data_IF_475690080612
#
_entry.id   IF_475690080612
#
_cell.length_a   1.000
_cell.length_b   1.000
_cell.length_c   1.000
_cell.angle_alpha   90.00
_cell.angle_beta   90.00
_cell.angle_gamma   90.00
#
_symmetry.space_group_name_H-M   'P 1'
#
loop_
_entity.id
_entity.type
_entity.pdbx_description
1 polymer ?
#
# COMPACT_ATOMS: atom_id res chain seq x y z
N UNK A 1 8.31 13.67 6.16
CA UNK A 1 7.74 12.48 7.63
C UNK A 1 6.63 11.68 6.93
N UNK A 2 6.05 10.65 7.56
CA UNK A 2 5.47 10.19 7.26
C UNK A 2 4.20 10.21 7.67
N UNK A 3 2.79 10.74 7.16
CA UNK A 3 1.74 10.56 7.52
C UNK A 3 0.91 9.02 7.56
N UNK A 4 0.33 8.97 8.77
CA UNK A 4 -0.62 8.23 8.67
C UNK A 4 -2.01 8.11 8.23
N UNK A 5 -2.88 7.49 7.36
CA UNK A 5 -3.92 7.73 6.61
C UNK A 5 -4.98 6.84 6.47
N UNK A 6 -6.16 6.76 6.31
CA UNK A 6 -6.84 5.03 6.75
C UNK A 6 -7.54 5.26 4.97
N UNK A 7 -8.08 3.81 4.42
CA UNK A 7 -8.61 3.25 3.17
C UNK A 7 -9.48 4.22 2.43
N UNK A 8 -9.87 4.52 3.30
CA UNK A 8 -11.30 5.40 2.81
C UNK A 8 -10.54 6.92 2.69
N UNK A 9 -10.02 7.57 3.33
CA UNK A 9 -9.36 8.70 2.56
C UNK A 9 -8.15 8.75 1.71
N UNK A 10 -7.93 7.65 0.94
CA UNK A 10 -6.80 7.03 0.20
C UNK A 10 -7.49 6.96 -0.65
N UNK A 11 -8.37 6.21 -1.34
CA UNK A 11 -9.32 6.09 -1.89
C UNK A 11 -10.28 7.53 -2.46
N UNK A 12 -10.33 8.04 -1.51
CA UNK A 12 -11.21 9.20 -2.29
C UNK A 12 -9.97 10.12 -2.43
N UNK A 13 -8.95 9.96 -2.21
CA UNK A 13 -7.44 10.70 -2.83
C UNK A 13 -7.34 10.57 -4.62
N UNK A 14 -7.18 9.05 -4.33
CA UNK A 14 -7.04 8.07 -5.81
C UNK A 14 -7.96 8.63 -6.85
N UNK A 15 -8.83 8.51 -6.47
CA UNK A 15 -10.31 9.53 -7.16
C UNK A 15 -9.57 11.02 -7.53
N UNK A 16 -9.53 11.93 -6.33
CA UNK A 16 -9.56 13.47 -6.70
C UNK A 16 -8.19 13.61 -7.23
N UNK A 17 -7.28 13.40 -7.17
CA UNK A 17 -5.56 13.56 -7.12
C UNK A 17 -5.16 12.76 -8.54
N UNK A 18 -5.12 13.29 -9.05
CA UNK A 18 -3.93 12.94 -10.58
C UNK A 18 -2.82 12.48 -10.14
N UNK A 19 -1.85 13.14 -9.40
CA UNK A 19 -0.85 12.96 -8.76
C UNK A 19 -0.59 11.76 -7.77
N UNK A 20 -1.92 11.15 -7.13
CA UNK A 20 -2.18 9.77 -6.50
C UNK A 20 -1.47 8.73 -6.81
N UNK A 21 -1.25 8.30 -5.86
CA UNK A 21 -0.16 6.69 -6.46
C UNK A 21 -0.62 5.77 -4.95
N UNK A 22 -1.01 4.33 -5.33
CA UNK A 22 -0.77 3.75 -4.37
C UNK A 22 0.03 2.34 -4.72
N UNK A 23 0.97 2.39 -3.69
CA UNK A 23 2.22 1.52 -3.91
C UNK A 23 1.71 -0.07 -3.03
N UNK A 24 1.67 -1.32 -3.35
CA UNK A 24 1.65 -2.21 -2.48
C UNK A 24 2.71 -2.69 -2.37
N UNK A 25 3.00 -3.04 -0.92
CA UNK A 25 4.36 -3.72 -0.96
C UNK A 25 4.05 -4.91 0.22
N UNK A 26 3.12 -6.06 -0.41
CA UNK A 26 3.30 -6.59 0.26
C UNK A 26 3.89 -8.19 -0.78
N UNK A 27 3.66 -9.24 -0.51
CA UNK A 27 4.47 -10.04 -1.27
C UNK A 27 3.61 -10.63 -2.49
N UNK A 28 4.14 -11.51 -3.57
CA UNK A 28 3.31 -11.86 -4.29
C UNK A 28 2.33 -12.31 -4.36
N UNK A 29 2.47 -13.54 -3.05
CA UNK A 29 1.91 -14.73 -2.36
C UNK A 29 0.33 -13.90 -1.69
N UNK A 30 0.60 -12.82 -1.28
CA UNK A 30 -0.94 -12.26 -1.01
C UNK A 30 -1.17 -11.40 -1.91
N UNK A 31 -0.90 -11.10 -2.98
CA UNK A 31 -1.36 -10.53 -4.11
C UNK A 31 -2.33 -11.63 -5.22
N UNK A 32 -1.73 -12.60 -4.80
CA UNK A 32 -2.37 -13.95 -5.39
C UNK A 32 -3.47 -14.54 -4.69
N UNK A 33 -3.51 -14.54 -3.84
CA UNK A 33 -4.39 -15.71 -2.64
C UNK A 33 -5.17 -14.73 -2.08
N UNK A 34 -4.76 -13.31 -1.27
CA UNK A 34 -5.75 -12.57 -0.77
C UNK A 34 -6.57 -11.51 -1.47
N UNK A 35 -5.67 -11.22 -2.58
CA UNK A 35 -6.24 -10.17 -3.86
C UNK A 35 -5.43 -8.75 -3.32
N UNK A 36 -6.15 -7.74 -4.68
CA UNK A 36 -5.54 -6.79 -4.90
C UNK A 36 -6.30 -5.00 -4.52
N UNK A 37 -6.25 -4.24 -4.24
CA UNK A 37 -6.92 -2.77 -4.36
C UNK A 37 -7.18 -2.81 -5.98
N UNK A 38 -8.96 -2.57 -6.61
CA UNK A 38 -9.15 -2.83 -7.98
C UNK A 38 -9.05 -0.99 -8.10
N UNK A 39 -8.43 -0.66 -8.42
CA UNK A 39 -8.43 0.99 -8.90
C UNK A 39 -8.81 1.80 -10.12
N UNK A 40 -9.71 0.48 -10.89
CA UNK A 40 -9.96 0.89 -12.10
C UNK A 40 -10.45 2.01 -12.07
N UNK A 41 -11.98 2.49 -11.19
CA UNK A 41 -12.95 3.38 -11.50
C UNK A 41 -12.13 4.75 -10.68
N UNK A 42 -10.92 4.55 -10.09
CA UNK A 42 -9.75 6.02 -10.31
C UNK A 42 -8.93 5.87 -11.66
N UNK A 43 -8.95 5.37 -12.81
CA UNK A 43 -8.36 5.25 -13.57
C UNK A 43 -6.94 4.86 -13.33
N UNK A 44 -6.61 3.93 -12.68
CA UNK A 44 -5.13 3.72 -11.75
C UNK A 44 -5.39 2.50 -11.72
N UNK A 45 -3.73 2.30 -11.15
CA UNK A 45 -3.33 0.27 -11.35
C UNK A 45 -2.28 0.52 -9.65
N UNK A 46 -3.05 -0.43 -8.74
CA UNK A 46 -1.77 -0.51 -8.16
C UNK A 46 -0.26 -1.11 -8.54
N UNK A 47 0.84 0.27 -7.98
CA UNK A 47 2.06 -0.78 -7.94
C UNK A 47 2.34 -1.47 -7.18
N UNK A 48 3.35 -2.62 -7.57
CA UNK A 48 3.21 -3.70 -6.83
C UNK A 48 4.80 -3.78 -6.96
N UNK A 49 5.53 -3.83 -5.45
CA UNK A 49 7.12 -3.53 -5.01
C UNK A 49 6.80 -4.10 -3.74
N UNK A 50 7.45 -5.23 -3.84
CA UNK A 50 7.31 -5.85 -2.19
C UNK A 50 8.39 -5.00 -0.62
N UNK A 51 8.42 -5.05 -0.19
CA UNK A 51 9.20 -4.46 1.15
C UNK A 51 10.34 -5.15 1.61
N UNK A 52 9.63 -6.69 1.41
CA UNK A 52 10.06 -7.94 2.22
C UNK A 52 9.54 -9.42 1.19
N UNK A 53 10.52 -10.24 0.98
CA UNK A 53 10.61 -10.81 0.13
C UNK A 53 9.63 -12.11 0.60
N UNK A 54 8.78 -12.86 0.37
CA UNK A 54 8.52 -14.29 0.44
C UNK A 54 9.02 -15.27 0.12
N UNK A 55 9.54 -16.63 0.88
CA UNK A 55 8.88 -16.75 1.87
C UNK A 55 10.10 -16.35 3.37
N UNK A 56 11.56 -15.74 2.63
CA UNK A 56 12.65 -15.33 3.62
C UNK A 56 12.01 -14.00 4.48
N UNK A 57 11.64 -13.77 4.11
CA UNK A 57 11.28 -11.84 5.01
C UNK A 57 12.48 -11.43 4.84
N UNK A 58 13.32 -11.60 4.08
CA UNK A 58 14.77 -10.01 3.78
C UNK A 58 13.52 -9.16 3.43
N UNK A 59 14.98 -7.92 3.69
CA UNK A 59 13.55 -6.70 3.02
C UNK A 59 14.60 -6.46 1.62
N UNK A 60 13.66 -6.03 0.90
CA UNK A 60 13.67 -6.20 -0.55
C UNK A 60 15.02 -4.80 -0.33
N UNK A 61 16.07 -4.84 -0.65
CA UNK A 61 17.54 -4.03 -1.03
C UNK A 61 17.43 -3.09 -2.02
N UNK A 62 16.14 -3.48 -2.92
CA UNK A 62 16.20 -3.11 -4.38
C UNK A 62 14.74 -2.00 -4.60
N UNK A 63 13.84 -1.76 -3.00
CA UNK A 63 13.12 -1.33 -3.08
C UNK A 63 12.77 0.21 -3.49
N UNK A 64 13.78 1.21 -3.61
CA UNK A 64 13.65 2.77 -3.37
C UNK A 64 14.19 2.69 -5.07
N UNK A 65 15.21 1.59 -5.52
CA UNK A 65 15.65 2.04 -6.79
C UNK A 65 14.52 1.37 -7.64
N UNK A 66 13.29 0.59 -7.49
CA UNK A 66 12.32 0.18 -8.31
C UNK A 66 10.71 1.39 -8.19
N UNK A 67 10.81 1.53 -6.67
CA UNK A 67 10.18 2.85 -6.68
C UNK A 67 10.47 3.81 -7.92
N UNK A 68 11.81 4.33 -7.69
CA UNK A 68 12.23 5.32 -8.85
C UNK A 68 11.66 4.52 -10.20
N UNK A 69 11.91 3.29 -10.48
CA UNK A 69 11.91 2.72 -12.07
C UNK A 69 10.55 3.21 -12.61
N UNK A 70 9.23 3.44 -11.97
CA UNK A 70 8.34 3.60 -11.71
C UNK A 70 7.88 4.64 -12.58
N UNK A 71 8.91 5.91 -12.49
CA UNK A 71 8.04 6.74 -12.82
C UNK A 71 8.07 7.82 -12.27
N UNK A 72 7.67 7.59 -10.67
CA UNK A 72 6.89 8.50 -9.37
C UNK A 72 8.24 9.39 -9.54
N UNK A 73 7.36 10.45 -9.00
CA UNK A 73 8.71 11.90 -9.08
C UNK A 73 8.02 12.11 -7.47
N UNK A 74 8.91 13.50 -7.04
CA UNK A 74 8.81 14.33 -5.56
C UNK A 74 7.32 14.61 -5.77
N UNK A 75 6.67 15.29 -6.74
CA UNK A 75 5.54 15.69 -6.96
C UNK A 75 4.15 14.81 -6.80
N UNK A 76 4.64 13.52 -6.65
CA UNK A 76 3.67 12.06 -6.55
C UNK A 76 2.96 12.26 -5.09
N UNK A 77 1.92 11.51 -4.92
CA UNK A 77 1.59 11.91 -3.63
C UNK A 77 1.44 9.95 -3.07
N UNK A 78 2.27 9.46 -2.40
CA UNK A 78 2.38 8.17 -2.40
C UNK A 78 1.82 7.40 -1.34
N UNK A 79 0.89 6.42 -1.41
CA UNK A 79 0.34 5.81 -0.17
C UNK A 79 1.01 4.78 -0.36
N UNK A 80 1.58 4.26 0.78
CA UNK A 80 1.90 2.51 0.84
C UNK A 80 0.91 1.56 1.37
N UNK A 81 0.65 0.51 0.91
CA UNK A 81 -0.38 -0.95 1.46
C UNK A 81 0.84 -1.93 1.71
N UNK A 82 0.49 -2.22 3.32
CA UNK A 82 0.46 -3.37 3.25
C UNK A 82 -0.56 -4.16 3.91
N UNK A 83 -0.39 -5.38 5.11
CA UNK A 83 -1.66 -5.84 5.29
C UNK A 83 -1.96 -5.39 6.47
N UNK A 84 -1.38 -4.72 7.78
CA UNK A 84 -2.02 -3.80 8.63
C UNK A 84 -1.23 -2.74 9.09
N UNK A 85 -0.21 -2.05 8.37
CA UNK A 85 0.70 -0.86 8.43
C UNK A 85 2.29 -1.09 8.89
N UNK A 86 2.15 -1.97 9.35
CA UNK A 86 3.89 -2.12 9.64
C UNK A 86 4.72 -2.18 8.61
N UNK A 87 4.22 -3.16 7.10
CA UNK A 87 5.54 -3.28 6.82
C UNK A 87 5.38 -1.46 5.76
N UNK A 88 4.27 -1.06 5.36
CA UNK A 88 4.21 -0.01 4.86
C UNK A 88 4.79 1.51 5.38
N UNK A 89 4.77 1.10 6.84
CA UNK A 89 5.11 2.48 7.43
C UNK A 89 6.50 2.28 7.04
N UNK A 90 7.76 0.99 7.30
CA UNK A 90 8.96 1.27 6.58
C UNK A 90 9.47 1.41 5.55
N UNK A 91 8.23 1.31 4.46
CA UNK A 91 8.27 1.49 2.97
C UNK A 91 8.15 3.15 3.02
N UNK A 92 7.45 3.33 3.17
CA UNK A 92 7.56 5.18 2.88
C UNK A 92 8.55 5.57 4.32
N UNK A 93 8.98 5.22 5.15
CA UNK A 93 10.18 5.84 5.56
C UNK A 93 11.45 5.66 4.58
N UNK A 94 11.36 4.58 4.02
CA UNK A 94 12.61 4.42 2.87
C UNK A 94 12.57 5.68 1.81
N UNK A 95 11.12 5.80 1.43
CA UNK A 95 10.76 6.37 0.32
C UNK A 95 11.23 8.20 0.58
N UNK A 96 11.01 8.29 2.09
CA UNK A 96 11.15 9.93 2.55
C UNK A 96 12.53 10.16 2.64
N UNK A 97 13.21 8.92 3.14
CA UNK A 97 14.63 8.82 3.01
C UNK A 97 15.16 9.30 1.59
N UNK A 98 15.00 8.80 0.56
CA UNK A 98 15.08 8.44 -0.75
C UNK A 98 15.04 10.25 -1.65
N UNK A 99 13.64 11.11 -0.92
CA UNK A 99 13.36 12.12 -1.30
C UNK A 99 12.34 12.10 -1.79
N UNK A 100 11.30 11.48 -1.39
CA UNK A 100 10.18 12.00 -2.01
C UNK A 100 9.30 12.38 -0.74
N UNK A 101 8.61 13.28 -0.92
CA UNK A 101 8.48 14.58 0.64
C UNK A 101 6.84 14.12 0.57
N UNK A 102 6.31 13.54 -0.49
CA UNK A 102 4.72 13.28 0.09
C UNK A 102 4.44 12.01 -0.38
N UNK A 103 4.90 11.11 1.37
CA UNK A 103 4.86 9.96 1.82
C UNK A 103 3.64 9.78 2.93
N UNK A 104 2.85 8.25 2.32
CA UNK A 104 1.90 8.37 3.61
C UNK A 104 1.68 6.76 3.39
N UNK A 105 1.54 6.05 5.15
CA UNK A 105 1.60 5.43 5.74
C UNK A 105 -0.31 4.90 5.46
N UNK A 106 -1.12 3.50 4.80
CA UNK A 106 -2.22 3.26 5.10
C UNK A 106 -2.18 2.50 5.80
N UNK A 107 -2.77 3.19 7.58
CA UNK A 107 -2.27 2.68 8.79
C UNK A 107 -3.48 1.38 8.76
N UNK A 108 -4.43 1.47 8.47
CA UNK A 108 -5.18 0.45 8.49
C UNK A 108 -5.11 -1.04 7.55
N UNK A 109 -4.14 -0.57 6.51
CA UNK A 109 -3.84 -1.82 5.53
C UNK A 109 -4.93 -2.41 4.87
N UNK A 110 -4.70 -3.46 4.54
CA UNK A 110 -5.77 -4.12 3.27
C UNK A 110 -6.30 -5.47 3.81
N UNK A 111 -5.89 -5.53 4.83
CA UNK A 111 -6.47 -6.76 5.85
C UNK A 111 -6.98 -6.36 7.39
N UNK A 112 -6.34 -5.21 7.82
CA UNK A 112 -6.09 -4.89 9.18
C UNK A 112 -6.17 -5.49 10.21
N UNK A 113 -6.28 -5.26 11.52
CA UNK A 113 -5.57 -6.32 12.52
C UNK A 113 -7.05 -7.66 12.35
N UNK A 114 -6.62 -8.56 13.27
CA UNK A 114 -7.45 -9.66 13.79
C UNK A 114 -8.61 -9.03 14.25
N UNK A 115 -9.76 -10.24 14.65
CA UNK A 115 -11.20 -9.61 14.96
C UNK A 115 -10.96 -11.15 16.85
N UNK A 116 -11.91 -10.52 17.20
CA UNK A 116 -11.52 -11.56 18.19
C UNK A 116 -11.51 -12.91 18.38
N UNK A 117 -11.72 -13.32 17.06
CA UNK A 117 -11.86 -14.70 16.63
C UNK A 117 -10.65 -15.12 15.73
N UNK A 118 -9.33 -14.12 15.84
CA UNK A 118 -8.67 -14.29 14.62
C UNK A 118 -8.26 -13.80 13.51
N UNK A 119 -9.31 -13.57 12.74
CA UNK A 119 -10.00 -13.30 11.70
C UNK A 119 -9.67 -11.64 10.95
N UNK A 120 -9.05 -11.64 10.15
CA UNK A 120 -8.63 -10.57 9.59
C UNK A 120 -9.87 -9.65 8.39
N UNK A 121 -9.86 -9.04 7.96
CA UNK A 121 -10.52 -8.02 6.85
C UNK A 121 -12.29 -7.90 7.37
N UNK A 122 -12.48 -7.42 8.55
CA UNK A 122 -13.79 -7.46 9.71
C UNK A 122 -13.78 -6.01 10.06
N UNK A 123 -12.50 -5.70 11.06
CA UNK A 123 -12.57 -4.98 11.95
C UNK A 123 -12.17 -3.50 11.19
N UNK A 124 -10.93 -3.36 10.59
CA UNK A 124 -11.19 -2.44 9.75
C UNK A 124 -9.63 -2.36 8.20
N UNK A 125 -9.63 -1.80 7.66
CA UNK A 125 -8.50 -1.84 6.52
C UNK A 125 -9.42 -1.87 5.35
N UNK A 126 -9.06 -1.69 4.07
CA UNK A 126 -9.13 -1.60 2.83
C UNK A 126 -10.54 -2.82 2.17
N UNK A 127 -10.47 -3.72 2.98
CA UNK A 127 -11.63 -4.90 2.74
C UNK A 127 -13.28 -4.58 3.61
N UNK A 128 -12.37 -3.98 4.86
CA UNK A 128 -13.36 -4.28 5.93
C UNK A 128 -14.18 -2.91 5.25
N UNK A 129 -13.57 -1.63 4.95
CA UNK A 129 -14.55 -0.84 4.42
C UNK A 129 -15.06 -0.67 3.53
N UNK A 130 -14.95 -1.69 2.91
CA UNK A 130 -16.33 -2.04 1.28
C UNK A 130 -15.40 -1.76 0.07
N UNK A 131 -14.05 -1.21 0.16
CA UNK A 131 -13.42 -0.28 -0.84
C UNK A 131 -13.38 -1.69 -1.99
N UNK A 132 -12.67 -1.08 -3.49
CA UNK A 132 -12.84 -2.39 -4.19
C UNK A 132 -11.85 -3.22 -4.12
N UNK A 133 -12.00 -3.93 -4.41
CA UNK A 133 -10.75 -4.72 -4.74
C UNK A 133 -10.95 -6.23 -5.80
N UNK A 134 -9.84 -6.90 -5.80
CA UNK A 134 -10.24 -8.01 -6.61
C UNK A 134 -9.08 -9.53 -6.70
N UNK A 135 -9.68 -10.20 -6.40
CA UNK A 135 -8.52 -11.46 -6.59
C UNK A 135 -8.00 -12.22 -8.68
N UNK A 136 -7.13 -12.04 -8.75
CA UNK A 136 -6.22 -12.62 -9.78
C UNK A 136 -6.51 -14.16 -10.63
#
# INVERSE_FOLDING_TARGET
>A
MVEDVRSAEVWAALQANKAARLVDVRTDAEWIYVGLPDLDAAQKEPVLIPWQMFPSGQVNGGFVGQLRGTGMTPEHHIYFLCRSGARSTSAAIAAAAAGFPHVYNIADGFEGPPDAEGHRGQVAGWKAEGLPWRQR
#
